data_IF_432057774302
#
_entry.id   IF_432057774302
#
_cell.length_a   1.000
_cell.length_b   1.000
_cell.length_c   1.000
_cell.angle_alpha   90.00
_cell.angle_beta   90.00
_cell.angle_gamma   90.00
#
_symmetry.space_group_name_H-M   'P 1'
#
loop_
_entity.id
_entity.type
_entity.pdbx_description
1 polymer ?
#
# COMPACT_ATOMS: atom_id res chain seq x y z
N UNK A 1 22.55 -0.71 3.16
CA UNK A 1 21.16 -1.15 2.45
C UNK A 1 21.21 -2.82 2.01
N UNK A 2 22.74 -3.55 2.05
CA UNK A 2 23.13 -4.93 2.56
C UNK A 2 22.05 -5.54 3.75
N UNK A 3 22.29 -4.59 4.65
CA UNK A 3 21.60 -5.46 6.20
C UNK A 3 19.99 -5.70 6.21
N UNK A 4 19.47 -4.35 4.96
CA UNK A 4 18.08 -4.20 5.08
C UNK A 4 17.98 -5.19 3.99
N UNK A 5 18.09 -5.44 3.41
CA UNK A 5 18.42 -7.00 2.54
C UNK A 5 18.44 -8.18 2.72
N UNK A 6 19.45 -8.30 3.74
CA UNK A 6 19.67 -9.10 4.22
C UNK A 6 18.35 -9.72 4.94
N UNK A 7 17.63 -9.11 5.91
CA UNK A 7 16.61 -9.00 7.10
C UNK A 7 15.54 -9.49 6.07
N UNK A 8 15.32 -8.71 4.82
CA UNK A 8 14.06 -9.13 3.94
C UNK A 8 14.06 -10.10 3.76
N UNK A 9 15.48 -11.28 3.08
CA UNK A 9 15.26 -12.11 2.51
C UNK A 9 15.09 -13.45 3.46
N UNK A 10 15.61 -13.12 5.43
CA UNK A 10 15.15 -13.88 6.01
C UNK A 10 13.65 -13.97 6.09
N UNK A 11 12.63 -13.28 6.29
CA UNK A 11 11.61 -12.94 6.33
C UNK A 11 10.73 -13.52 5.50
N UNK A 12 11.18 -13.52 4.04
CA UNK A 12 10.64 -14.19 2.38
C UNK A 12 10.91 -15.42 2.99
N UNK A 13 12.41 -16.04 3.31
CA UNK A 13 12.43 -17.05 3.17
C UNK A 13 11.59 -17.85 4.65
N UNK A 14 11.52 -17.73 5.14
CA UNK A 14 10.85 -18.36 6.21
C UNK A 14 9.23 -18.44 6.10
N UNK A 15 8.43 -17.43 5.23
CA UNK A 15 7.02 -17.31 5.01
C UNK A 15 7.03 -18.03 3.63
N UNK A 16 7.94 -18.52 2.90
CA UNK A 16 7.89 -19.78 1.91
C UNK A 16 7.50 -19.57 1.06
N UNK A 17 6.15 -20.12 0.43
CA UNK A 17 5.79 -19.36 -1.06
C UNK A 17 3.92 -18.85 -0.62
N UNK A 18 4.25 -18.28 0.74
CA UNK A 18 3.01 -17.77 1.03
C UNK A 18 3.12 -16.22 0.21
N UNK A 19 1.95 -16.37 -0.51
CA UNK A 19 1.68 -15.01 -1.40
C UNK A 19 1.91 -13.16 -0.04
N UNK A 20 3.21 -12.85 -0.49
CA UNK A 20 3.00 -11.03 0.38
C UNK A 20 3.46 -10.25 0.00
N UNK A 21 2.50 -9.19 0.71
CA UNK A 21 2.01 -7.95 0.20
C UNK A 21 3.20 -7.08 0.62
N UNK A 22 3.79 -6.01 0.50
CA UNK A 22 5.05 -5.36 0.86
C UNK A 22 4.50 -4.04 0.68
N UNK A 23 4.03 -2.98 1.65
CA UNK A 23 4.26 -1.65 1.56
C UNK A 23 5.43 -0.81 1.99
N UNK A 24 5.79 0.03 1.35
CA UNK A 24 7.00 0.94 1.62
C UNK A 24 6.07 2.35 1.51
N UNK A 25 6.50 3.14 2.17
CA UNK A 25 6.06 4.75 2.19
C UNK A 25 6.72 5.93 1.18
N UNK A 26 7.59 5.52 0.61
CA UNK A 26 8.37 6.42 -0.65
C UNK A 26 9.04 5.31 -1.99
N UNK A 27 8.28 5.64 -3.14
CA UNK A 27 8.87 5.34 -4.19
C UNK A 27 10.39 5.83 -4.50
N UNK A 28 11.53 4.76 -4.67
CA UNK A 28 12.46 5.04 -4.75
C UNK A 28 13.47 5.26 -3.73
N UNK A 29 12.44 5.05 -2.44
CA UNK A 29 13.65 5.07 -1.24
C UNK A 29 14.11 3.71 -0.91
N UNK A 30 15.32 3.44 0.03
CA UNK A 30 15.95 2.02 0.03
C UNK A 30 15.16 1.40 0.32
N UNK A 31 13.89 1.13 1.46
CA UNK A 31 13.23 0.13 1.45
C UNK A 31 12.45 -0.05 0.36
N UNK A 32 11.84 0.74 -0.51
CA UNK A 32 11.28 0.28 -1.81
C UNK A 32 11.97 -0.42 -3.10
N UNK A 33 13.60 0.42 -2.77
CA UNK A 33 14.52 -0.64 -3.67
C UNK A 33 14.76 -2.14 -3.36
N UNK A 34 14.95 -2.28 -2.04
CA UNK A 34 15.27 -3.57 -1.49
C UNK A 34 13.96 -4.62 -1.66
N UNK A 35 13.02 -3.97 -1.45
CA UNK A 35 11.78 -4.96 -1.74
C UNK A 35 11.47 -4.89 -2.91
N UNK A 36 11.43 -3.66 -4.12
CA UNK A 36 11.69 -4.12 -5.95
C UNK A 36 12.80 -5.52 -6.23
N UNK A 37 13.94 -5.36 -5.46
CA UNK A 37 14.88 -6.31 -6.29
C UNK A 37 14.67 -7.82 -4.85
N UNK A 38 13.68 -7.98 -4.46
CA UNK A 38 13.21 -9.18 -3.64
C UNK A 38 11.66 -9.74 -4.93
N UNK A 39 11.54 -8.56 -5.45
CA UNK A 39 10.65 -9.29 -6.14
C UNK A 39 11.06 -10.15 -7.16
N UNK A 40 12.16 -9.61 -7.73
CA UNK A 40 12.92 -10.68 -9.08
C UNK A 40 13.07 -12.14 -8.39
N UNK A 41 13.27 -12.39 -7.13
CA UNK A 41 13.46 -13.46 -6.90
C UNK A 41 12.45 -14.39 -5.76
N UNK A 42 11.55 -13.50 -5.60
CA UNK A 42 10.25 -14.40 -4.80
C UNK A 42 8.89 -13.65 -5.53
N UNK A 43 8.45 -14.75 -6.16
CA UNK A 43 7.56 -14.45 -7.19
C UNK A 43 6.43 -14.13 -7.26
N UNK A 44 5.58 -14.39 -5.90
CA UNK A 44 4.31 -14.50 -5.29
C UNK A 44 4.65 -13.25 -4.17
N UNK A 45 5.43 -12.24 -4.34
CA UNK A 45 5.50 -10.53 -3.89
C UNK A 45 5.44 -9.87 -4.40
N UNK A 46 4.35 -9.13 -3.52
CA UNK A 46 3.86 -7.78 -4.68
C UNK A 46 4.10 -6.03 -3.39
N UNK A 47 5.03 -5.38 -4.29
CA UNK A 47 5.21 -3.83 -3.40
C UNK A 47 4.08 -2.69 -4.03
N UNK A 48 3.58 -2.54 -2.71
CA UNK A 48 3.31 -0.96 -2.89
C UNK A 48 3.66 -0.15 -2.12
N UNK A 49 4.30 1.38 -2.85
CA UNK A 49 4.59 2.50 -2.69
C UNK A 49 3.79 3.47 -2.41
N UNK A 50 4.45 4.50 -1.31
CA UNK A 50 3.23 5.74 -1.04
C UNK A 50 2.38 4.92 -0.03
N UNK A 51 2.26 4.11 0.90
CA UNK A 51 1.16 3.48 2.02
C UNK A 51 0.90 4.92 2.49
N UNK A 52 -0.68 4.99 3.13
CA UNK A 52 -1.47 5.61 3.77
C UNK A 52 -2.31 4.99 4.42
N UNK A 53 -2.47 5.55 5.90
CA UNK A 53 -3.73 4.70 6.27
C UNK A 53 -5.14 4.12 6.33
N UNK A 54 -5.27 4.26 5.30
CA UNK A 54 -6.60 3.86 4.80
C UNK A 54 -5.92 2.62 3.97
N UNK A 55 -5.08 2.23 3.73
CA UNK A 55 -4.54 1.60 2.54
C UNK A 55 -4.25 0.07 3.59
N UNK A 56 -3.61 0.87 4.44
CA UNK A 56 -3.24 -0.45 6.15
C UNK A 56 -4.48 -0.96 6.35
N UNK A 57 -5.38 0.17 7.12
CA UNK A 57 -6.49 -0.76 7.77
C UNK A 57 -7.45 -1.48 6.42
N UNK A 58 -7.45 -1.17 5.58
CA UNK A 58 -8.19 -1.81 4.11
C UNK A 58 -7.72 -3.15 4.49
N UNK A 59 -6.30 -3.33 4.25
CA UNK A 59 -5.77 -4.32 4.23
C UNK A 59 -5.64 -5.28 4.98
N UNK A 60 -5.87 -4.97 6.46
CA UNK A 60 -6.49 -5.99 7.06
C UNK A 60 -7.94 -6.10 7.94
N UNK A 61 -8.77 -5.96 6.81
CA UNK A 61 -10.33 -6.16 6.98
C UNK A 61 -10.76 -6.82 5.60
N UNK A 62 -9.58 -6.57 4.32
CA UNK A 62 -10.55 -7.04 3.09
C UNK A 62 -10.28 -8.66 3.19
N UNK A 63 -11.15 -9.01 2.21
CA UNK A 63 -11.41 -10.76 1.92
C UNK A 63 -10.32 -11.51 0.94
N UNK A 64 -9.91 -10.44 0.14
CA UNK A 64 -9.41 -10.35 -0.82
C UNK A 64 -8.15 -11.34 -0.65
N UNK A 65 -8.25 -12.81 -0.93
CA UNK A 65 -6.93 -13.67 -1.44
C UNK A 65 -5.61 -13.65 -2.47
N UNK A 66 -6.20 -13.21 -3.00
CA UNK A 66 -4.80 -12.62 -4.49
C UNK A 66 -4.08 -11.60 -4.01
N UNK A 67 -3.24 -11.65 -4.35
CA UNK A 67 -2.22 -10.59 -3.63
C UNK A 67 -2.09 -9.67 -4.74
N UNK A 68 -2.21 -10.19 -6.04
CA UNK A 68 -1.76 -8.49 -7.26
C UNK A 68 -3.57 -8.48 -7.37
N UNK A 69 -4.65 -8.72 -6.74
CA UNK A 69 -5.49 -8.03 -6.73
C UNK A 69 -5.74 -7.26 -6.09
N UNK A 70 -4.97 -7.63 -4.83
CA UNK A 70 -5.09 -6.65 -3.00
C UNK A 70 -4.49 -5.92 -3.30
N UNK A 71 -3.62 -5.82 -4.13
CA UNK A 71 -2.42 -4.91 -4.12
C UNK A 71 -2.94 -3.75 -5.28
N UNK A 72 -3.45 -4.05 -6.40
CA UNK A 72 -4.32 -3.37 -7.26
C UNK A 72 -5.46 -2.65 -6.24
N UNK A 73 -6.38 -2.90 -5.58
CA UNK A 73 -7.43 -2.40 -5.11
C UNK A 73 -7.28 -1.64 -3.54
N UNK A 74 -6.10 -2.15 -3.44
CA UNK A 74 -5.20 -1.11 -1.82
C UNK A 74 -4.92 0.11 -2.58
N UNK A 75 -4.21 0.03 -3.72
CA UNK A 75 -3.79 1.02 -4.44
C UNK A 75 -4.59 2.24 -4.77
N UNK A 76 -6.07 1.89 -5.48
CA UNK A 76 -6.73 2.65 -5.45
C UNK A 76 -7.42 3.58 -4.16
N UNK A 77 -7.48 2.32 -3.48
CA UNK A 77 -8.29 3.25 -1.80
C UNK A 77 -7.16 4.10 -0.99
N UNK A 78 -5.85 3.78 -1.67
CA UNK A 78 -4.86 4.71 -1.28
C UNK A 78 -4.67 6.05 -1.89
N UNK A 79 -5.39 6.01 -3.20
CA UNK A 79 -5.13 6.94 -4.25
C UNK A 79 -6.52 7.73 -3.86
N UNK A 80 -7.41 7.18 -3.73
CA UNK A 80 -8.92 7.96 -2.82
C UNK A 80 -8.45 8.60 -1.98
N UNK A 81 -7.96 7.94 -0.60
CA UNK A 81 -7.86 8.46 1.02
C UNK A 81 -7.26 10.07 0.27
N UNK A 82 -6.32 10.23 -0.51
CA UNK A 82 -5.49 11.44 -0.49
C UNK A 82 -6.74 12.76 -0.81
N UNK A 83 -7.32 13.76 -0.03
CA UNK A 83 -7.91 14.98 -0.51
C UNK A 83 -7.69 15.90 0.17
N UNK A 84 -7.44 17.19 -0.17
CA UNK A 84 -7.15 18.51 0.11
C UNK A 84 -9.07 18.77 1.09
N UNK A 85 -8.55 18.75 2.41
CA UNK A 85 -10.12 19.28 3.10
C UNK A 85 -10.14 20.77 3.19
N UNK A 86 -12.02 21.18 2.90
CA UNK A 86 -12.00 22.54 2.92
C UNK A 86 -13.53 22.23 4.14
N UNK A 87 -13.87 23.68 4.26
CA UNK A 87 -14.55 23.81 5.03
C UNK A 87 -15.95 23.73 4.27
N UNK A 88 -17.11 22.77 4.57
CA UNK A 88 -18.09 22.55 3.99
C UNK A 88 -19.04 24.16 4.31
N UNK A 89 -19.54 23.97 2.55
CA UNK A 89 -20.39 25.51 2.50
C UNK A 89 -21.94 24.97 2.80
N UNK A 90 -22.13 26.40 3.31
CA UNK A 90 -23.93 26.08 3.80
C UNK A 90 -24.70 26.87 2.56
N UNK A 91 -25.17 25.75 2.17
CA UNK A 91 -25.97 26.04 1.00
C UNK A 91 -27.31 27.34 1.69
N UNK A 92 -26.99 28.14 1.36
CA UNK A 92 -27.99 28.52 1.55
C UNK A 92 -28.40 28.35 1.45
N UNK A 93 -27.96 28.63 1.90
CA UNK A 93 -28.02 28.56 1.01
C UNK A 93 -28.41 28.64 0.56
N UNK A 94 -29.37 27.85 0.48
CA UNK A 94 -28.98 28.15 -0.36
C UNK A 94 -29.03 27.82 -0.40
N UNK A 95 -29.47 27.48 -0.08
CA UNK A 95 -29.96 27.10 -0.36
C UNK A 95 -29.85 27.27 0.28
N UNK A 96 -30.66 27.61 0.40
CA UNK A 96 -30.68 28.09 0.94
C UNK A 96 -30.25 28.66 0.01
N UNK A 97 -30.51 28.81 0.07
CA UNK A 97 -30.04 29.10 -0.23
C UNK A 97 -30.59 29.29 -0.81
N UNK A 98 -31.02 29.47 -1.21
CA UNK A 98 -31.31 29.64 -1.25
C UNK A 98 -30.62 29.56 -1.58
#
# INVERSE_FOLDING_TARGET
LSGTQAKLDMILQANGDVPTLIFTDLKGGTPCNVAMMAMGIYPRLCVVSGLNLAMVIEAAVSPLENVDELANYLTNIGQQAIEKIDIPKIEDEEEFEE
#
